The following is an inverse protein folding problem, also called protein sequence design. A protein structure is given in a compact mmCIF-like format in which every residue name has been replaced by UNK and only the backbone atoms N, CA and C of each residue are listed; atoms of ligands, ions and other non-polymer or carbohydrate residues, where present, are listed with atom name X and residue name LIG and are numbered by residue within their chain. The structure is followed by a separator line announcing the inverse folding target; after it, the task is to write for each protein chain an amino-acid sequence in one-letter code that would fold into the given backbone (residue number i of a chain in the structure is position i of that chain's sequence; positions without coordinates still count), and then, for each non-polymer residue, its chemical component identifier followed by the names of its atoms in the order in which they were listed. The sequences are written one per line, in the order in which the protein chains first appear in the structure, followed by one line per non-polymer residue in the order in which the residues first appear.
data_IF_490021105819
#
_entry.id   IF_490021105819
#
_cell.length_a   1.000
_cell.length_b   1.000
_cell.length_c   1.000
_cell.angle_alpha   90.00
_cell.angle_beta   90.00
_cell.angle_gamma   90.00
#
_symmetry.space_group_name_H-M   'P 1'
#
loop_
_entity.id
_entity.type
_entity.pdbx_description
1 polymer ?
#
# COMPACT_ATOMS: atom_id res chain seq x y z
N UNK A 1 4.22 -3.91 44.11
CA UNK A 1 4.21 -4.97 43.11
C UNK A 1 2.69 -4.58 42.27
N UNK A 2 1.23 -4.00 42.43
CA UNK A 2 0.67 -4.08 42.09
C UNK A 2 0.51 -2.14 41.13
N UNK A 3 1.03 -1.53 41.36
CA UNK A 3 1.63 -0.44 40.56
C UNK A 3 2.67 -0.77 39.12
N UNK A 4 3.35 -1.41 39.43
CA UNK A 4 4.55 -1.88 38.04
C UNK A 4 3.54 -2.84 37.00
N UNK A 5 2.95 -3.53 37.69
CA UNK A 5 1.96 -4.33 36.38
C UNK A 5 1.15 -3.69 35.97
N UNK A 6 0.78 -2.65 36.66
CA UNK A 6 -0.69 -2.01 35.64
C UNK A 6 0.59 -0.70 34.76
N UNK A 7 1.84 -0.16 35.34
CA UNK A 7 2.40 0.43 34.12
C UNK A 7 2.70 -0.44 33.13
N UNK A 8 3.28 -1.45 33.19
CA UNK A 8 3.41 -2.26 31.81
C UNK A 8 2.30 -2.93 30.89
N UNK A 9 1.50 -2.83 31.82
CA UNK A 9 -0.13 -3.46 31.27
C UNK A 9 -0.40 -2.24 29.84
N UNK A 10 -0.16 -0.83 30.48
CA UNK A 10 -0.64 0.13 29.59
C UNK A 10 0.69 0.78 28.84
N UNK A 11 2.30 0.30 29.39
CA UNK A 11 2.88 0.30 27.65
C UNK A 11 3.32 -0.67 26.62
N UNK A 12 2.51 -2.00 27.17
CA UNK A 12 2.12 -2.91 25.74
C UNK A 12 1.02 -2.28 24.97
N UNK A 13 0.09 -1.78 25.22
CA UNK A 13 -0.79 -0.98 24.65
C UNK A 13 -0.48 -0.36 23.20
N UNK A 14 0.67 0.87 23.73
CA UNK A 14 1.21 1.86 23.42
C UNK A 14 1.86 1.09 22.08
N UNK A 15 2.64 0.12 22.11
CA UNK A 15 3.64 -0.74 20.99
C UNK A 15 3.17 -1.68 20.22
N UNK A 16 1.82 -1.94 20.46
CA UNK A 16 0.49 -2.48 19.53
C UNK A 16 0.75 -2.11 18.29
N UNK A 17 0.33 -0.69 18.10
CA UNK A 17 -0.79 0.04 17.20
C UNK A 17 0.66 0.56 16.21
N UNK A 18 1.53 0.24 16.51
CA UNK A 18 3.27 0.58 15.41
C UNK A 18 3.66 -0.20 14.73
N UNK A 19 3.21 -1.30 14.21
CA UNK A 19 3.74 -2.13 13.56
C UNK A 19 3.92 -1.60 11.96
N UNK A 20 5.59 -1.24 11.72
CA UNK A 20 5.28 -0.73 10.25
C UNK A 20 4.79 -1.89 9.13
N UNK A 21 4.22 -1.35 8.23
CA UNK A 21 3.72 -2.06 7.08
C UNK A 21 4.94 -2.03 6.25
N UNK A 22 5.42 -3.08 6.03
CA UNK A 22 6.89 -3.89 5.10
C UNK A 22 5.87 -3.16 3.45
N UNK A 23 5.93 -2.36 3.21
CA UNK A 23 5.34 -2.42 1.53
C UNK A 23 7.03 -2.27 1.17
N UNK A 24 7.12 -2.91 -0.34
CA UNK A 24 7.67 -2.98 -1.18
C UNK A 24 8.23 -1.77 -1.87
N UNK A 25 9.43 -0.88 -1.92
CA UNK A 25 9.75 0.44 -2.61
C UNK A 25 9.07 0.11 -3.42
N UNK A 26 8.30 1.85 -4.04
CA UNK A 26 7.72 1.93 -5.29
C UNK A 26 8.38 3.10 -5.69
N UNK A 27 9.54 3.39 -6.24
CA UNK A 27 10.21 4.39 -6.56
C UNK A 27 9.97 4.48 -8.71
N UNK A 28 9.04 4.93 -9.49
CA UNK A 28 9.07 4.64 -10.82
C UNK A 28 10.08 6.22 -11.25
N UNK A 29 10.94 6.14 -11.76
CA UNK A 29 12.06 7.27 -12.53
C UNK A 29 10.94 8.10 -13.68
N UNK A 30 11.23 9.34 -13.11
CA UNK A 30 10.75 10.17 -14.40
C UNK A 30 11.36 10.53 -15.86
N UNK A 31 10.77 10.18 -16.82
CA UNK A 31 10.97 9.98 -17.83
C UNK A 31 11.73 8.74 -18.02
N UNK A 32 11.56 7.53 -17.28
CA UNK A 32 11.50 6.50 -17.58
C UNK A 32 10.17 5.79 -18.10
N UNK A 33 9.99 4.54 -19.00
CA UNK A 33 8.51 3.72 -19.19
C UNK A 33 8.49 3.69 -17.97
N UNK A 34 7.07 3.67 -17.16
CA UNK A 34 6.57 2.39 -15.85
C UNK A 34 6.33 0.83 -16.36
N UNK A 35 6.86 0.26 -15.13
CA UNK A 35 6.59 -0.69 -15.51
C UNK A 35 5.20 -1.46 -15.50
N UNK A 36 5.05 -2.23 -16.88
CA UNK A 36 3.32 -3.23 -16.86
C UNK A 36 3.16 -3.82 -16.07
N UNK A 37 2.12 -3.95 -15.71
CA UNK A 37 1.02 -4.60 -14.63
C UNK A 37 -0.08 -5.13 -14.94
N UNK A 38 -0.64 -5.88 -14.31
CA UNK A 38 -1.60 -6.27 -14.58
C UNK A 38 -2.71 -6.51 -13.58
N UNK A 39 -4.12 -5.71 -13.23
CA UNK A 39 -5.06 -6.02 -12.24
C UNK A 39 -6.31 -6.14 -12.59
N UNK A 40 -7.11 -6.77 -12.32
CA UNK A 40 -8.64 -7.10 -12.72
C UNK A 40 -9.29 -5.70 -12.38
N UNK A 41 -10.25 -5.62 -13.66
CA UNK A 41 -11.49 -4.34 -13.81
C UNK A 41 -12.30 -4.35 -12.48
N UNK A 42 -13.01 -3.73 -12.05
CA UNK A 42 -13.91 -3.18 -10.34
C UNK A 42 -14.98 -4.01 -11.27
N UNK A 43 -15.89 -3.65 -12.70
CA UNK A 43 -17.06 -3.90 -13.37
C UNK A 43 -16.93 -5.06 -13.64
N UNK A 44 -16.02 -6.11 -14.23
CA UNK A 44 -16.37 -7.47 -14.41
C UNK A 44 -14.98 -8.62 -13.80
N UNK A 45 -14.10 -8.07 -13.44
CA UNK A 45 -13.21 -8.63 -13.23
C UNK A 45 -12.01 -8.86 -14.24
N UNK A 46 -12.47 -8.66 -15.32
CA UNK A 46 -11.69 -9.14 -16.61
C UNK A 46 -10.19 -8.00 -16.31
N UNK A 47 -9.28 -8.59 -17.07
CA UNK A 47 -7.34 -8.43 -16.88
C UNK A 47 -7.69 -7.07 -17.33
N UNK A 48 -6.91 -6.52 -16.93
CA UNK A 48 -6.62 -4.88 -17.19
C UNK A 48 -5.20 -5.09 -17.14
N UNK A 49 -4.39 -4.49 -18.26
CA UNK A 49 -3.21 -4.21 -18.32
C UNK A 49 -2.81 -2.51 -18.47
N UNK A 50 -1.52 -2.13 -18.07
CA UNK A 50 -1.27 -1.00 -17.68
C UNK A 50 -1.11 -0.55 -19.62
N UNK A 51 -0.43 -1.60 -20.35
CA UNK A 51 0.11 -1.51 -21.99
C UNK A 51 -1.32 -1.28 -22.29
N UNK A 52 -2.23 -1.46 -22.07
CA UNK A 52 -3.85 -1.13 -22.72
C UNK A 52 -3.91 0.25 -22.92
N UNK A 53 -3.57 1.07 -21.96
CA UNK A 53 -3.87 2.52 -21.91
C UNK A 53 -2.46 3.53 -22.97
N UNK A 54 -1.62 2.68 -23.74
CA UNK A 54 -1.01 3.02 -24.23
C UNK A 54 -1.37 4.12 -25.33
N UNK A 55 -0.64 5.71 -25.75
CA UNK A 55 -0.77 6.92 -26.50
C UNK A 55 -2.07 7.40 -25.90
N UNK A 56 -2.15 7.06 -24.84
CA UNK A 56 -3.02 7.90 -23.65
C UNK A 56 -2.21 8.62 -22.28
N UNK A 57 -2.50 10.18 -22.18
CA UNK A 57 -2.22 10.63 -21.31
C UNK A 57 -3.30 9.43 -19.58
N UNK A 58 -2.17 8.78 -18.78
CA UNK A 58 -2.18 7.67 -17.42
C UNK A 58 -1.94 8.50 -16.51
N UNK A 59 -2.92 8.57 -14.95
CA UNK A 59 -2.63 9.24 -13.68
C UNK A 59 -3.19 7.66 -12.63
N UNK A 60 -1.88 7.40 -12.54
CA UNK A 60 -2.04 5.94 -11.46
C UNK A 60 -2.28 6.34 -10.15
N UNK A 61 -3.08 6.06 -9.67
CA UNK A 61 -3.62 6.42 -8.25
C UNK A 61 -3.79 5.28 -7.44
N UNK A 62 -2.61 5.01 -6.55
CA UNK A 62 -2.95 3.84 -5.33
C UNK A 62 -3.84 4.40 -4.36
N UNK A 63 -4.46 3.87 -3.82
CA UNK A 63 -5.58 3.85 -2.71
C UNK A 63 -5.21 3.02 -1.69
N UNK A 64 -4.92 3.32 -0.07
CA UNK A 64 -5.12 2.22 0.35
C UNK A 64 -6.52 2.67 1.55
N UNK A 65 -7.12 1.38 1.49
CA UNK A 65 -8.70 1.02 2.60
C UNK A 65 -8.20 1.10 3.65
N UNK A 66 -8.29 1.43 4.79
CA UNK A 66 -8.36 0.50 6.76
C UNK A 66 -9.83 0.16 6.85
#
# INVERSE_FOLDING_TARGET
MRNLSLLMLTFGSICFFAAPSNADGYSPRIGQVHPDFVLPDIADREPVSLSQFRGRKVLLVHFASW
#
